data_IF_294314256847
#
_entry.id   IF_294314256847
#
_cell.length_a   1.000
_cell.length_b   1.000
_cell.length_c   1.000
_cell.angle_alpha   90.00
_cell.angle_beta   90.00
_cell.angle_gamma   90.00
#
_symmetry.space_group_name_H-M   'P 1'
#
loop_
_entity.id
_entity.type
_entity.pdbx_description
1 polymer ?
#
# COMPACT_ATOMS: atom_id res chain seq x y z
N UNK A 1 -18.11 25.97 3.85
CA UNK A 1 -18.93 26.96 4.56
C UNK A 1 -20.48 26.80 4.01
N UNK A 2 -21.42 27.74 3.98
CA UNK A 2 -22.87 28.28 3.85
C UNK A 2 -22.54 28.12 1.97
N UNK A 3 -22.78 27.43 1.36
CA UNK A 3 -23.03 27.16 -0.16
C UNK A 3 -22.11 26.35 -0.62
N UNK A 4 -21.12 26.13 0.07
CA UNK A 4 -19.78 25.14 -0.04
C UNK A 4 -20.06 23.68 0.05
N UNK A 5 -19.42 22.61 -0.46
CA UNK A 5 -19.47 21.43 -0.22
C UNK A 5 -17.69 20.52 -0.55
N UNK A 6 -18.02 19.86 0.14
CA UNK A 6 -16.71 18.87 0.32
C UNK A 6 -16.75 17.51 -1.08
N UNK A 7 -15.61 17.77 -1.54
CA UNK A 7 -14.88 16.92 -2.78
C UNK A 7 -13.83 15.69 -2.29
N UNK A 8 -13.68 14.85 -1.68
CA UNK A 8 -13.03 13.53 -1.37
C UNK A 8 -12.57 12.73 -2.27
N UNK A 9 -11.23 12.81 -2.62
CA UNK A 9 -10.53 12.06 -3.69
C UNK A 9 -9.39 10.90 -2.60
N UNK A 10 -10.09 9.49 -2.86
CA UNK A 10 -9.28 8.51 -2.02
C UNK A 10 -8.25 7.55 -3.08
N UNK A 11 -7.26 7.54 -2.97
CA UNK A 11 -6.28 6.61 -3.45
C UNK A 11 -6.29 4.90 -3.34
N UNK A 12 -7.29 4.54 -4.01
CA UNK A 12 -7.60 3.12 -3.66
C UNK A 12 -6.40 2.08 -3.19
N UNK A 13 -6.07 1.53 -2.16
CA UNK A 13 -4.71 0.83 -2.13
C UNK A 13 -3.58 0.72 -2.78
N UNK A 14 -3.31 2.42 -2.56
CA UNK A 14 -2.12 2.76 -2.81
C UNK A 14 -0.71 1.85 -2.61
N UNK A 15 -0.64 1.71 -1.13
CA UNK A 15 0.35 0.78 -1.04
C UNK A 15 0.77 -0.56 -1.63
N UNK A 16 -0.31 -1.23 -2.24
CA UNK A 16 -0.08 -2.42 -2.44
C UNK A 16 -0.34 -2.34 -4.17
N UNK A 17 -1.08 -1.22 -4.84
CA UNK A 17 -0.12 -0.90 -6.17
C UNK A 17 1.17 -0.46 -6.37
N UNK A 18 1.72 0.27 -5.24
CA UNK A 18 3.30 0.80 -5.15
C UNK A 18 3.81 -0.75 -5.22
N UNK A 19 3.36 -1.66 -4.59
CA UNK A 19 4.25 -2.60 -3.93
C UNK A 19 4.01 -3.45 -5.74
N UNK A 20 2.71 -3.85 -6.01
CA UNK A 20 2.96 -4.54 -7.25
C UNK A 20 3.57 -4.22 -8.40
N UNK A 21 4.04 -2.44 -8.57
CA UNK A 21 5.26 -2.25 -9.69
C UNK A 21 6.08 -2.64 -9.53
N UNK A 22 6.57 -1.98 -7.89
CA UNK A 22 8.15 -1.94 -7.29
C UNK A 22 8.57 -3.70 -7.39
N UNK A 23 8.14 -4.41 -7.08
CA UNK A 23 8.37 -5.78 -7.45
C UNK A 23 8.07 -6.23 -8.54
N UNK A 24 7.70 -5.64 -9.81
CA UNK A 24 7.05 -5.87 -10.99
C UNK A 24 6.18 -7.42 -11.17
N UNK A 25 5.20 -7.45 -10.31
CA UNK A 25 4.57 -9.03 -9.86
C UNK A 25 3.25 -8.89 -10.83
N UNK A 26 3.33 -9.85 -11.77
CA UNK A 26 2.36 -9.49 -13.37
C UNK A 26 0.98 -9.84 -12.24
N UNK A 27 0.88 -11.07 -11.23
CA UNK A 27 -0.32 -11.42 -11.52
C UNK A 27 -1.22 -10.15 -10.10
N UNK A 28 -0.49 -9.80 -9.40
CA UNK A 28 -0.97 -8.21 -9.01
C UNK A 28 -1.20 -7.33 -9.57
N UNK A 29 -0.60 -7.10 -10.86
CA UNK A 29 -0.47 -5.96 -11.48
C UNK A 29 -2.20 -6.23 -12.43
N UNK A 30 -2.18 -7.38 -12.75
CA UNK A 30 -3.14 -8.41 -13.42
C UNK A 30 -4.68 -8.01 -12.37
N UNK A 31 -4.15 -8.40 -11.19
CA UNK A 31 -5.45 -8.67 -10.44
C UNK A 31 -6.28 -7.03 -10.16
N UNK A 32 -5.10 -6.18 -10.24
CA UNK A 32 -5.25 -4.73 -10.44
C UNK A 32 -6.05 -4.09 -11.36
N UNK A 33 -5.26 -4.56 -12.29
CA UNK A 33 -6.47 -4.06 -13.75
C UNK A 33 -7.28 -4.88 -14.36
N UNK A 34 -7.66 -5.75 -13.69
CA UNK A 34 -9.06 -6.40 -13.87
C UNK A 34 -9.91 -6.08 -13.32
N UNK A 35 -10.03 -5.05 -12.40
CA UNK A 35 -11.62 -4.32 -11.71
C UNK A 35 -11.84 -5.01 -10.66
N UNK A 36 -11.45 -6.23 -10.59
CA UNK A 36 -11.89 -7.16 -9.41
C UNK A 36 -10.77 -6.71 -7.73
N UNK A 37 -12.04 -6.30 -6.99
CA UNK A 37 -11.15 -6.14 -5.46
C UNK A 37 -9.77 -7.12 -4.85
N UNK A 38 -8.66 -6.14 -4.91
CA UNK A 38 -7.76 -7.26 -4.70
C UNK A 38 -7.50 -7.92 -3.61
N UNK A 39 -8.30 -7.63 -3.08
CA UNK A 39 -8.66 -8.66 -1.30
C UNK A 39 -9.06 -9.74 -1.74
N UNK A 40 -9.91 -9.63 -2.70
CA UNK A 40 -11.07 -10.74 -2.81
C UNK A 40 -10.13 -11.82 -3.69
N UNK A 41 -9.13 -10.93 -5.02
CA UNK A 41 -8.89 -11.95 -5.72
C UNK A 41 -7.61 -12.67 -4.92
N UNK A 42 -6.92 -12.11 -4.29
CA UNK A 42 -6.17 -12.74 -3.17
C UNK A 42 -6.68 -13.99 -2.29
N UNK A 43 -8.03 -13.32 -1.78
CA UNK A 43 -8.73 -15.02 -1.15
C UNK A 43 -9.17 -16.22 -2.08
N UNK A 44 -9.40 -15.55 -3.32
CA UNK A 44 -9.56 -16.82 -4.20
C UNK A 44 -8.42 -17.61 -4.58
N UNK A 45 -7.00 -16.65 -4.64
CA UNK A 45 -5.62 -17.69 -4.97
C UNK A 45 -5.27 -17.97 -3.54
N UNK A 46 -5.35 -17.62 -2.23
CA UNK A 46 -4.65 -18.10 -1.18
C UNK A 46 -5.67 -19.11 -0.73
N UNK A 47 -6.81 -19.24 -1.06
CA UNK A 47 -7.78 -20.24 -0.51
C UNK A 47 -8.20 -21.47 -1.20
N UNK A 48 -7.57 -21.05 -2.45
CA UNK A 48 -7.32 -21.74 -3.95
C UNK A 48 -9.09 -22.53 -4.37
N UNK A 49 -10.45 -20.92 -4.77
CA UNK A 49 -11.18 -21.21 -4.84
C UNK A 49 -11.49 -20.41 -5.95
N UNK A 50 -12.61 -20.11 -6.45
CA UNK A 50 -13.04 -19.21 -7.80
C UNK A 50 -13.52 -18.00 -6.94
N UNK A 51 -13.56 -16.96 -7.36
CA UNK A 51 -13.67 -15.38 -7.12
C UNK A 51 -15.31 -15.46 -6.70
N UNK A 52 -16.11 -16.31 -7.24
CA UNK A 52 -17.27 -16.05 -6.54
C UNK A 52 -17.83 -16.94 -5.28
N UNK A 53 -17.34 -17.44 -4.84
CA UNK A 53 -16.90 -18.20 -3.77
C UNK A 53 -16.39 -17.70 -2.49
N UNK A 54 -15.22 -16.57 -2.39
CA UNK A 54 -15.00 -16.06 -1.78
C UNK A 54 -16.47 -15.25 -0.48
N UNK A 55 -15.79 -15.72 0.35
CA UNK A 55 -16.86 -15.09 1.98
C UNK A 55 -16.27 -14.18 2.00
N UNK A 56 -16.97 -12.83 3.04
CA UNK A 56 -16.56 -12.20 3.75
C UNK A 56 -15.37 -12.00 4.43
N UNK A 57 -15.89 -13.17 5.18
CA UNK A 57 -14.77 -13.59 6.29
C UNK A 57 -13.39 -13.69 5.19
N UNK A 58 -13.28 -14.93 4.61
CA UNK A 58 -12.07 -15.15 3.52
C UNK A 58 -11.46 -13.63 3.19
N UNK A 59 -12.48 -12.96 2.48
CA UNK A 59 -11.54 -11.53 2.06
C UNK A 59 -11.37 -10.37 3.53
N UNK A 60 -11.78 -10.53 4.18
CA UNK A 60 -11.06 -9.90 5.37
C UNK A 60 -9.58 -10.45 6.15
N UNK A 61 -9.48 -11.63 6.10
CA UNK A 61 -8.11 -12.79 6.13
C UNK A 61 -7.77 -12.20 5.19
N UNK A 62 -7.92 -12.66 4.17
CA UNK A 62 -6.79 -12.16 2.82
C UNK A 62 -6.46 -10.82 2.84
N UNK A 63 -7.38 -9.46 3.18
CA UNK A 63 -7.06 -7.92 3.58
C UNK A 63 -6.13 -7.81 4.72
N UNK A 64 -5.99 -9.03 5.74
CA UNK A 64 -5.25 -9.17 6.85
C UNK A 64 -3.72 -9.59 6.30
N UNK A 65 -3.73 -10.67 5.20
CA UNK A 65 -2.62 -10.76 4.65
C UNK A 65 -2.05 -10.18 3.88
N UNK A 66 -2.90 -9.44 2.63
CA UNK A 66 -2.47 -8.39 2.06
C UNK A 66 -1.47 -7.11 2.73
N UNK A 67 -1.78 -6.58 3.56
CA UNK A 67 -0.94 -5.34 4.35
C UNK A 67 -0.56 -6.21 5.59
N UNK A 68 0.00 -7.51 5.77
CA UNK A 68 0.52 -7.65 7.13
C UNK A 68 1.65 -8.48 6.21
N UNK A 69 1.75 -8.23 4.82
CA UNK A 69 3.04 -8.87 3.78
C UNK A 69 3.83 -7.22 3.84
N UNK A 70 3.20 -6.14 3.07
CA UNK A 70 3.66 -4.95 3.41
C UNK A 70 4.42 -4.51 5.04
N UNK A 71 4.12 -4.80 5.68
CA UNK A 71 4.21 -4.21 7.17
C UNK A 71 5.20 -5.48 7.78
N UNK A 72 5.61 -6.72 6.78
CA UNK A 72 6.67 -7.43 7.35
C UNK A 72 5.99 -8.75 8.39
N UNK A 73 4.75 -8.97 8.52
CA UNK A 73 4.07 -9.67 9.94
C UNK A 73 4.59 -10.81 10.04
N UNK A 74 4.68 -11.31 10.98
CA UNK A 74 5.07 -13.15 10.66
C UNK A 74 4.09 -13.81 11.45
N UNK A 75 4.23 -15.00 11.18
CA UNK A 75 2.58 -15.76 11.13
C UNK A 75 2.04 -15.89 12.53
N UNK A 76 2.53 -15.61 13.56
CA UNK A 76 2.04 -15.44 14.89
C UNK A 76 1.35 -14.16 14.96
N UNK A 77 1.53 -13.20 14.75
CA UNK A 77 1.14 -11.89 14.71
C UNK A 77 -0.04 -12.31 13.83
N UNK A 78 -0.21 -12.50 12.23
CA UNK A 78 -1.30 -13.34 11.62
C UNK A 78 -2.00 -13.55 12.38
N UNK A 79 -1.88 -14.82 12.57
CA UNK A 79 -2.83 -16.12 13.46
C UNK A 79 -3.80 -15.22 14.78
N UNK A 80 -2.97 -14.66 15.24
CA UNK A 80 -3.83 -13.57 16.28
C UNK A 80 -4.93 -12.39 15.90
N UNK A 81 -3.97 -12.07 14.47
CA UNK A 81 -5.64 -11.05 14.04
C UNK A 81 -6.35 -11.40 13.46
N UNK A 82 -6.36 -12.68 12.61
CA UNK A 82 -7.52 -13.49 12.14
C UNK A 82 -7.80 -14.82 12.46
N UNK A 83 -7.29 -14.95 13.62
CA UNK A 83 -7.90 -16.04 15.02
C UNK A 83 -7.74 -17.10 14.06
N UNK A 84 -6.71 -17.90 13.51
CA UNK A 84 -6.27 -19.05 13.33
C UNK A 84 -5.12 -19.11 13.78
N UNK A 85 -4.67 -20.64 13.71
CA UNK A 85 -3.57 -21.39 14.22
C UNK A 85 -2.46 -20.87 13.58
N UNK A 86 -1.39 -20.92 13.97
CA UNK A 86 0.02 -20.37 13.59
C UNK A 86 0.43 -21.27 12.08
N UNK A 87 0.15 -22.49 12.37
CA UNK A 87 0.37 -22.96 11.01
C UNK A 87 -0.59 -22.52 9.51
N UNK A 88 -1.55 -22.58 9.95
CA UNK A 88 -2.70 -21.65 8.87
C UNK A 88 -2.31 -20.58 8.67
N UNK A 89 -1.89 -19.61 9.89
CA UNK A 89 -1.54 -18.39 9.16
C UNK A 89 0.00 -18.29 8.33
N UNK A 90 0.50 -19.29 8.79
CA UNK A 90 2.09 -19.63 7.72
C UNK A 90 1.49 -20.13 6.35
N UNK A 91 0.96 -20.93 6.24
CA UNK A 91 0.73 -21.57 5.23
C UNK A 91 -0.15 -20.05 3.98
N UNK A 92 -0.81 -19.69 5.19
CA UNK A 92 -1.40 -18.29 3.94
C UNK A 92 -0.13 -17.09 3.79
N UNK A 93 0.61 -17.24 4.79
CA UNK A 93 2.11 -16.28 4.34
C UNK A 93 2.42 -17.04 2.72
N UNK A 94 2.69 -18.20 2.62
CA UNK A 94 3.59 -18.93 1.77
C UNK A 94 2.64 -18.84 0.78
N UNK A 95 1.25 -19.42 0.49
CA UNK A 95 0.17 -19.58 -0.60
C UNK A 95 0.00 -17.97 -1.24
N UNK A 96 0.44 -16.80 -0.20
CA UNK A 96 0.46 -15.84 -1.20
C UNK A 96 1.89 -14.75 -1.42
N UNK A 97 2.57 -15.86 -1.73
CA UNK A 97 3.88 -15.55 -1.69
C UNK A 97 4.66 -16.51 -2.69
N UNK A 98 4.14 -17.35 -2.47
CA UNK A 98 3.77 -18.67 -4.25
C UNK A 98 2.95 -18.00 -5.39
N UNK A 99 2.36 -17.36 -4.88
CA UNK A 99 0.79 -16.68 -6.21
C UNK A 99 1.55 -15.27 -6.31
N UNK A 100 2.55 -14.63 -5.88
CA UNK A 100 2.59 -13.07 -5.89
C UNK A 100 4.50 -13.22 -6.13
N UNK A 101 5.20 -14.11 -6.34
CA UNK A 101 6.83 -14.68 -6.84
C UNK A 101 7.52 -13.53 -6.87
N UNK A 102 6.99 -12.17 -7.88
CA UNK A 102 7.97 -11.16 -7.32
C UNK A 102 7.79 -10.70 -6.67
N UNK A 103 6.60 -10.41 -5.60
CA UNK A 103 6.77 -10.14 -4.47
C UNK A 103 7.59 -10.16 -3.08
N UNK A 104 8.03 -11.67 -3.30
CA UNK A 104 8.78 -12.34 -2.87
C UNK A 104 10.28 -11.95 -2.57
N UNK A 105 10.45 -11.76 -4.74
CA UNK A 105 11.62 -12.00 -4.89
C UNK A 105 12.43 -10.15 -4.42
N UNK A 106 11.20 -9.31 -4.67
CA UNK A 106 11.13 -8.08 -3.99
C UNK A 106 11.97 -7.83 -2.92
N UNK A 107 10.98 -8.37 -1.81
CA UNK A 107 11.07 -8.63 -0.53
C UNK A 107 12.64 -8.63 0.23
N UNK A 108 13.38 -9.90 -0.80
CA UNK A 108 14.49 -10.01 -0.11
C UNK A 108 15.51 -9.46 -0.62
N UNK A 109 15.66 -8.86 -2.33
CA UNK A 109 16.34 -8.27 -2.72
C UNK A 109 16.40 -6.58 -2.15
N UNK A 110 15.65 -5.97 -1.37
CA UNK A 110 15.67 -4.83 -1.47
C UNK A 110 15.67 -4.43 0.03
N UNK A 111 15.89 -5.83 1.13
CA UNK A 111 16.93 -5.82 2.04
C UNK A 111 18.61 -6.41 2.41
N UNK A 112 18.67 -6.72 0.95
CA UNK A 112 20.33 -7.59 0.46
C UNK A 112 20.85 -5.42 0.05
N UNK A 113 19.80 -4.89 -1.01
CA UNK A 113 20.01 -3.75 -1.39
C UNK A 113 20.71 -2.60 0.04
N UNK A 114 19.55 -2.53 0.92
CA UNK A 114 19.44 -1.56 2.01
C UNK A 114 21.09 -2.13 3.07
N UNK A 115 21.40 -3.48 2.93
CA UNK A 115 22.56 -3.81 3.70
C UNK A 115 23.52 -3.13 3.04
N UNK A 116 23.88 -3.33 1.70
CA UNK A 116 24.74 -2.95 1.29
C UNK A 116 24.76 -1.67 1.06
N UNK A 117 23.63 -0.43 0.65
CA UNK A 117 23.79 0.95 0.55
C UNK A 117 23.82 1.61 1.57
N UNK A 118 23.32 0.85 2.87
CA UNK A 118 23.35 1.48 4.23
C UNK A 118 21.79 2.37 4.29
N UNK A 119 21.30 1.97 2.88
CA UNK A 119 19.44 2.84 3.39
C UNK A 119 18.71 1.89 2.39
N UNK A 120 17.27 2.44 2.72
CA UNK A 120 16.39 2.29 1.90
C UNK A 120 15.85 3.99 0.91
N UNK A 121 15.54 3.54 -0.20
CA UNK A 121 15.15 4.57 -0.89
C UNK A 121 13.80 4.66 -1.64
N UNK A 122 13.13 6.01 -2.03
CA UNK A 122 11.42 5.67 -2.85
C UNK A 122 12.00 5.82 -3.70
N UNK A 123 10.85 5.65 -4.97
CA UNK A 123 10.69 5.76 -6.49
C UNK A 123 11.19 6.98 -6.72
N UNK A 124 11.35 7.98 -5.62
CA UNK A 124 11.33 9.69 -5.99
C UNK A 124 12.76 9.81 -5.01
N UNK A 125 13.56 8.98 -4.61
CA UNK A 125 14.66 9.21 -4.45
C UNK A 125 15.16 9.84 -2.96
N UNK A 126 13.93 9.79 -1.92
CA UNK A 126 13.84 9.92 -0.60
C UNK A 126 14.19 8.36 -0.15
N UNK A 127 15.54 9.05 0.68
CA UNK A 127 16.50 7.55 1.78
C UNK A 127 15.78 7.72 2.99
N UNK A 128 15.98 6.70 3.78
CA UNK A 128 16.29 6.60 4.87
C UNK A 128 17.58 5.48 5.33
N UNK A 129 18.17 6.18 6.13
CA UNK A 129 19.57 5.02 6.45
C UNK A 129 18.89 4.44 7.71
N UNK A 130 19.54 3.07 7.42
CA UNK A 130 19.10 2.25 8.44
C UNK A 130 20.22 1.22 9.31
N UNK A 131 21.01 1.93 10.04
CA UNK A 131 22.20 0.93 10.61
C UNK A 131 22.02 0.07 11.79
N UNK A 132 20.29 -0.14 11.75
CA UNK A 132 19.75 -0.95 12.66
C UNK A 132 20.31 -2.44 11.86
N UNK A 133 20.04 -2.17 10.44
CA UNK A 133 20.68 -3.20 9.48
C UNK A 133 21.57 -4.78 10.34
N UNK A 134 22.87 -3.40 10.41
CA UNK A 134 24.19 -4.09 10.97
C UNK A 134 24.50 -4.25 12.13
N UNK A 135 23.24 -4.19 13.00
CA UNK A 135 23.16 -4.30 14.36
C UNK A 135 23.08 -5.47 15.09
N UNK A 136 23.92 -6.62 15.85
CA UNK A 136 24.35 -7.22 16.51
C UNK A 136 23.46 -8.41 17.16
N UNK A 137 22.14 -7.34 18.07
CA UNK A 137 21.20 -7.74 18.41
C UNK A 137 19.97 -7.92 17.56
N UNK A 138 19.68 -9.21 17.39
CA UNK A 138 18.66 -9.67 16.77
C UNK A 138 16.92 -8.89 16.57
N UNK A 139 16.87 -8.43 17.52
CA UNK A 139 15.66 -7.69 17.37
C UNK A 139 15.40 -6.83 16.75
N UNK A 140 16.82 -5.68 16.91
CA UNK A 140 17.17 -4.70 16.53
C UNK A 140 17.10 -4.73 14.96
N UNK A 141 17.94 -5.53 14.60
CA UNK A 141 18.39 -5.98 12.98
C UNK A 141 16.93 -6.63 12.41
N UNK A 142 16.39 -7.40 13.22
CA UNK A 142 15.00 -7.70 12.42
C UNK A 142 13.82 -6.54 12.40
N UNK A 143 14.11 -5.63 13.23
CA UNK A 143 13.32 -4.08 13.06
C UNK A 143 13.48 -3.35 11.64
N UNK A 144 15.19 -3.68 12.05
CA UNK A 144 15.69 -2.86 10.10
C UNK A 144 15.16 -3.13 9.03
N UNK A 145 15.01 -4.57 8.94
CA UNK A 145 14.79 -5.23 7.92
C UNK A 145 13.13 -4.76 7.49
N UNK A 146 12.53 -4.84 8.69
CA UNK A 146 10.99 -4.57 8.43
C UNK A 146 11.07 -3.28 7.61
N UNK A 147 11.51 -2.04 8.46
CA UNK A 147 11.68 -0.83 7.94
C UNK A 147 12.29 -0.65 6.34
N UNK A 148 13.46 -1.62 6.46
CA UNK A 148 13.98 -1.67 4.71
C UNK A 148 12.74 -2.03 3.85
N UNK A 149 11.96 -3.38 3.82
CA UNK A 149 10.91 -3.41 3.45
C UNK A 149 9.92 -2.29 2.94
N UNK A 150 9.43 -1.60 4.35
CA UNK A 150 8.21 -1.01 4.19
C UNK A 150 8.56 0.79 3.87
N UNK A 151 9.83 1.08 3.98
CA UNK A 151 9.96 2.33 3.62
C UNK A 151 9.95 2.69 2.26
N UNK A 152 10.69 1.56 1.48
CA UNK A 152 10.40 2.34 -0.63
C UNK A 152 8.88 2.47 -1.00
N UNK A 153 8.00 1.54 -0.35
CA UNK A 153 6.90 1.41 -0.20
C UNK A 153 5.74 2.65 0.46
N UNK A 154 5.77 2.81 1.31
CA UNK A 154 4.77 3.76 2.27
C UNK A 154 5.80 5.01 1.72
N UNK A 155 6.61 5.09 1.91
CA UNK A 155 7.34 6.67 1.23
C UNK A 155 7.28 6.84 0.18
N UNK A 156 7.43 5.92 -0.87
CA UNK A 156 6.76 6.24 -2.28
C UNK A 156 5.21 6.79 -2.18
N UNK A 157 4.57 5.67 -1.87
CA UNK A 157 3.11 6.40 -1.59
C UNK A 157 2.73 8.04 -0.92
N UNK A 158 3.24 7.84 -0.46
CA UNK A 158 3.46 9.59 0.57
C UNK A 158 4.14 10.80 -0.46
N UNK A 159 4.90 9.80 -1.11
CA UNK A 159 6.01 10.99 -2.23
C UNK A 159 4.49 11.48 -3.31
N UNK A 160 3.94 10.42 -3.98
CA UNK A 160 2.38 10.44 -4.60
C UNK A 160 1.76 11.43 -4.39
N UNK A 161 1.46 10.97 -2.80
CA UNK A 161 0.19 11.98 -2.53
C UNK A 161 0.91 13.73 -2.21
N UNK A 162 1.83 13.62 -1.82
CA UNK A 162 2.65 15.05 -1.84
C UNK A 162 2.45 15.67 -3.92
N UNK A 163 3.00 14.94 -4.62
CA UNK A 163 2.47 15.26 -5.79
C UNK A 163 1.59 15.76 -6.22
N UNK A 164 0.49 14.76 -5.83
CA UNK A 164 -1.04 14.97 -6.30
C UNK A 164 -1.52 16.48 -5.50
N UNK A 165 -1.34 16.55 -4.16
CA UNK A 165 -1.76 17.67 -3.57
C UNK A 165 -1.20 19.16 -4.47
N UNK A 166 0.42 19.23 -4.75
CA UNK A 166 0.84 19.87 -5.23
C UNK A 166 0.26 20.55 -7.15
N UNK A 167 -0.46 19.07 -7.45
CA UNK A 167 -1.07 19.43 -9.03
C UNK A 167 -2.32 19.52 -8.60
N UNK A 168 -3.03 19.35 -7.73
CA UNK A 168 -4.75 19.61 -7.57
C UNK A 168 -4.80 21.29 -6.97
N UNK A 169 -3.54 21.39 -6.14
CA UNK A 169 -3.56 23.22 -5.87
C UNK A 169 -3.11 23.69 -6.86
N UNK A 170 -2.39 23.70 -7.57
CA UNK A 170 -1.79 24.26 -9.03
C UNK A 170 -3.20 24.27 -9.95
N UNK A 171 -3.75 23.22 -10.31
CA UNK A 171 -4.71 23.47 -11.04
C UNK A 171 -5.63 23.95 -10.51
N UNK A 172 -6.19 24.25 -9.07
CA UNK A 172 -7.71 25.10 -8.53
C UNK A 172 -7.31 26.54 -8.95
N UNK A 173 -5.55 26.84 -8.80
CA UNK A 173 -5.51 28.28 -8.97
C UNK A 173 -5.19 28.23 -10.47
N UNK A 174 -4.69 27.44 -11.63
CA UNK A 174 -4.87 28.12 -12.68
C UNK A 174 -6.24 28.50 -13.68
N UNK A 175 -6.73 27.31 -13.45
CA UNK A 175 -8.58 27.08 -13.73
C UNK A 175 -9.12 28.26 -12.90
N UNK A 176 -9.36 28.82 -11.95
CA UNK A 176 -9.27 29.78 -11.16
C UNK A 176 -10.86 29.24 -10.41
N UNK A 177 -11.06 28.60 -9.83
CA UNK A 177 -11.43 27.24 -9.07
C UNK A 177 -12.48 28.04 -8.05
N UNK A 178 -13.15 28.10 -7.55
CA UNK A 178 -13.85 29.03 -6.12
C UNK A 178 -13.83 27.78 -5.44
N UNK A 179 -12.45 26.87 -4.83
CA UNK A 179 -11.93 25.98 -3.95
C UNK A 179 -10.88 26.20 -3.51
N UNK A 180 -10.37 25.26 -2.25
CA UNK A 180 -8.80 25.23 -1.45
C UNK A 180 -9.35 23.54 -1.40
N UNK A 181 -7.77 23.34 -1.63
CA UNK A 181 -7.15 21.86 -0.18
C UNK A 181 -7.26 22.25 0.90
N UNK A 182 -8.01 21.17 1.73
CA UNK A 182 -7.92 21.87 2.81
C UNK A 182 -7.32 20.52 3.94
N UNK A 183 -7.36 19.56 3.53
CA UNK A 183 -6.87 18.11 4.22
C UNK A 183 -6.28 17.26 3.03
N UNK A 184 -4.94 16.74 3.86
CA UNK A 184 -5.04 15.22 3.41
C UNK A 184 -4.99 14.67 4.84
N UNK A 185 -5.63 13.20 4.39
CA UNK A 185 -5.86 12.54 5.71
C UNK A 185 -5.25 11.09 4.98
N UNK A 186 -4.52 10.58 5.46
CA UNK A 186 -3.78 8.81 5.08
C UNK A 186 -3.48 8.94 3.14
N UNK A 187 -4.37 8.49 2.33
CA UNK A 187 -4.35 8.45 1.20
C UNK A 187 -5.85 9.42 0.15
N UNK A 188 -6.50 10.32 1.04
CA UNK A 188 -7.46 10.66 1.09
C UNK A 188 -6.85 12.47 0.63
N UNK A 189 -7.23 13.10 -0.04
CA UNK A 189 -7.04 14.34 -0.46
C UNK A 189 -8.77 15.41 -0.17
N UNK A 190 -9.06 15.85 0.63
CA UNK A 190 -10.23 16.57 0.72
C UNK A 190 -10.45 18.06 0.45
N UNK A 191 -11.29 18.82 -0.81
CA UNK A 191 -11.14 20.09 -1.07
C UNK A 191 -12.37 20.09 -0.94
N UNK A 192 -12.78 21.72 -0.38
CA UNK A 192 -13.68 22.08 -0.18
C UNK A 192 -13.88 22.94 -1.23
N UNK A 193 -15.28 23.39 -1.84
CA UNK A 193 -15.26 24.18 -3.33
C UNK A 193 -17.15 24.55 -2.90
N UNK A 194 -17.04 25.59 -4.00
CA UNK A 194 -18.38 25.99 -4.17
C UNK A 194 -19.51 24.91 -5.15
N UNK A 195 -20.87 24.96 -4.67
CA UNK A 195 -21.37 23.78 -5.30
C UNK A 195 -21.24 23.83 -6.82
N UNK A 196 -21.21 24.79 -7.20
CA UNK A 196 -21.37 25.48 -8.31
C UNK A 196 -19.94 24.70 -9.18
N UNK A 197 -18.63 24.71 -8.50
CA UNK A 197 -17.48 23.91 -9.11
C UNK A 197 -17.01 22.82 -8.72
N UNK A 198 -18.10 21.87 -8.26
CA UNK A 198 -17.69 20.66 -7.31
C UNK A 198 -17.78 20.05 -8.36
N UNK A 199 -18.46 19.60 -9.83
CA UNK A 199 -17.85 18.60 -10.71
C UNK A 199 -16.91 18.51 -11.08
N UNK A 200 -16.37 20.56 -11.82
CA UNK A 200 -14.58 20.25 -12.08
C UNK A 200 -13.84 20.03 -11.10
N UNK A 201 -14.16 20.25 -9.84
CA UNK A 201 -13.13 19.85 -8.82
C UNK A 201 -12.89 18.18 -8.98
N UNK A 202 -13.95 17.68 -9.26
CA UNK A 202 -14.19 15.64 -9.14
C UNK A 202 -13.38 15.48 -10.13
N UNK A 203 -13.29 16.42 -11.50
CA UNK A 203 -12.29 15.99 -12.81
C UNK A 203 -10.94 16.54 -12.08
N UNK A 204 -10.14 17.28 -11.35
CA UNK A 204 -8.82 17.61 -10.94
C UNK A 204 -7.84 16.30 -10.99
#
# INVERSE_FOLDING_TARGET
>A
GEGNTLVDADYSQIELRVLSDLANDENMINAFNSGVDIHTSTAAQVFNMPVEMVTKQMRSSAKAVNFGIVYGIGAFSLAKDIGVSRKQAQEYIDNYLNTYSGVREYMNKVIELARERGYSETLFNRRRYLPELNATNFMVRSGGERIARNMPIQGTAADIIKIAMIKVDKRITDENLDARLILQVHDELIVETSEKDADKVLEL
#
